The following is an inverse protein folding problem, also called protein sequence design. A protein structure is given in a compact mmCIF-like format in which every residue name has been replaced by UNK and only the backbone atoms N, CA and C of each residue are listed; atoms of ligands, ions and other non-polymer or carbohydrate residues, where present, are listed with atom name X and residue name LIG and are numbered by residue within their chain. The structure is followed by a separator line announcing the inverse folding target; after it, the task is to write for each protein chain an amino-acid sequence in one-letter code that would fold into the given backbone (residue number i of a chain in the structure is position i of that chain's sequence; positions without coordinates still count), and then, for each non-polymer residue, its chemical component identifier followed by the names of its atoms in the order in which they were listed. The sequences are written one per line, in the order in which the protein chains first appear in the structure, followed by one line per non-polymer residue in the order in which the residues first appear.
data_IF_173186838537
#
_entry.id   IF_173186838537
#
_cell.length_a   1.000
_cell.length_b   1.000
_cell.length_c   1.000
_cell.angle_alpha   90.00
_cell.angle_beta   90.00
_cell.angle_gamma   90.00
#
_symmetry.space_group_name_H-M   'P 1'
#
loop_
_entity.id
_entity.type
_entity.pdbx_description
1 polymer ?
#
# COMPACT_ATOMS: atom_id res chain seq x y z
N UNK A 1 -11.36 -1.78 23.70
CA UNK A 1 -10.75 -3.23 23.26
C UNK A 1 -9.85 -2.89 22.05
N UNK A 2 -10.02 -2.31 21.12
CA UNK A 2 -9.34 -2.65 19.74
C UNK A 2 -7.81 -1.87 19.97
N UNK A 3 -7.64 -1.12 20.94
CA UNK A 3 -6.19 -0.97 21.54
C UNK A 3 -5.09 -2.02 21.18
N UNK A 4 -6.16 -2.94 22.32
CA UNK A 4 -5.37 -4.41 22.89
C UNK A 4 -5.07 -5.21 21.78
N UNK A 5 -5.95 -4.97 20.81
CA UNK A 5 -5.77 -5.67 19.59
C UNK A 5 -4.60 -5.56 18.69
N UNK A 6 -4.64 -4.21 18.47
CA UNK A 6 -3.37 -3.77 17.82
C UNK A 6 -2.22 -3.97 18.18
N UNK A 7 -2.28 -3.60 19.97
CA UNK A 7 -0.85 -4.25 20.64
C UNK A 7 -0.60 -5.75 20.26
N UNK A 8 -1.28 -6.61 20.67
CA UNK A 8 -1.10 -7.73 20.32
C UNK A 8 -0.33 -8.40 18.83
N UNK A 9 -1.54 -7.68 17.61
CA UNK A 9 -1.06 -7.57 16.21
C UNK A 9 0.15 -7.25 15.57
N UNK A 10 0.38 -6.21 16.53
CA UNK A 10 2.09 -5.62 16.53
C UNK A 10 2.96 -7.03 17.07
N UNK A 11 3.22 -7.24 18.13
CA UNK A 11 3.79 -8.27 18.61
C UNK A 11 3.97 -9.48 17.81
N UNK A 12 2.96 -9.62 17.13
CA UNK A 12 2.64 -11.01 16.50
C UNK A 12 3.27 -10.90 15.04
N UNK A 13 2.99 -9.85 14.10
CA UNK A 13 3.83 -9.38 12.72
C UNK A 13 5.67 -8.68 13.48
N UNK A 14 5.60 -8.27 13.89
CA UNK A 14 6.86 -8.54 14.59
C UNK A 14 7.90 -9.50 14.88
N UNK A 15 6.75 -10.53 15.29
CA UNK A 15 7.61 -12.02 15.66
C UNK A 15 7.36 -13.06 14.37
N UNK A 16 6.60 -12.50 13.58
CA UNK A 16 6.37 -13.57 11.83
C UNK A 16 7.80 -12.81 11.49
N UNK A 17 7.92 -10.94 11.33
CA UNK A 17 8.79 -10.64 10.59
C UNK A 17 10.01 -11.17 11.30
N UNK A 18 10.64 -11.50 12.06
CA UNK A 18 12.00 -11.98 12.38
C UNK A 18 12.13 -13.38 12.32
N UNK A 19 10.93 -14.12 12.69
CA UNK A 19 10.96 -15.89 11.92
C UNK A 19 11.21 -15.59 10.83
N UNK A 20 10.69 -15.20 9.71
CA UNK A 20 10.38 -14.89 8.31
C UNK A 20 11.97 -14.47 8.15
N UNK A 21 12.72 -13.48 8.43
CA UNK A 21 13.72 -12.90 8.26
C UNK A 21 15.06 -13.97 8.54
N UNK A 22 15.23 -14.76 9.18
CA UNK A 22 15.75 -15.31 10.01
C UNK A 22 15.79 -16.20 8.94
N UNK A 23 14.70 -17.18 8.15
CA UNK A 23 14.68 -17.97 7.04
C UNK A 23 14.93 -17.70 5.92
N UNK A 24 14.88 -16.56 5.91
CA UNK A 24 15.07 -15.57 3.96
C UNK A 24 13.71 -15.89 3.50
N UNK A 25 12.76 -15.70 4.32
CA UNK A 25 11.69 -15.55 2.85
C UNK A 25 10.99 -14.75 2.57
N UNK A 26 11.70 -14.31 1.65
CA UNK A 26 11.67 -12.66 1.03
C UNK A 26 9.49 -12.51 1.20
N UNK A 27 9.15 -13.32 0.09
CA UNK A 27 7.36 -13.15 0.08
C UNK A 27 7.11 -12.93 1.63
N UNK A 28 7.05 -13.58 2.43
CA UNK A 28 6.63 -13.45 3.75
C UNK A 28 6.92 -12.17 4.46
N UNK A 29 8.12 -12.25 4.51
CA UNK A 29 8.68 -10.73 4.98
C UNK A 29 7.79 -9.41 3.97
N UNK A 30 7.85 -9.33 3.09
CA UNK A 30 7.05 -8.12 2.34
C UNK A 30 5.75 -8.07 2.55
N UNK A 31 4.75 -9.49 2.87
CA UNK A 31 3.61 -9.40 3.30
C UNK A 31 3.62 -8.85 4.92
N UNK A 32 4.44 -9.36 5.09
CA UNK A 32 3.83 -8.99 6.95
C UNK A 32 4.24 -7.33 7.24
N UNK A 33 5.40 -6.72 6.22
CA UNK A 33 5.62 -5.11 6.03
C UNK A 33 4.33 -4.88 6.05
N UNK A 34 3.60 -4.70 4.69
CA UNK A 34 2.49 -4.35 4.39
C UNK A 34 1.88 -4.40 5.31
N UNK A 35 1.27 -5.59 5.99
CA UNK A 35 0.26 -5.41 7.52
C UNK A 35 0.50 -4.54 8.66
N UNK A 36 2.06 -4.37 8.55
CA UNK A 36 2.59 -3.31 9.80
C UNK A 36 2.14 -1.88 9.37
N UNK A 37 2.23 -1.82 8.25
CA UNK A 37 1.50 -0.45 7.41
C UNK A 37 0.37 -0.14 7.74
N UNK A 38 -0.32 -1.24 7.25
CA UNK A 38 -1.90 -0.95 7.88
C UNK A 38 -2.43 -0.75 8.85
N UNK A 39 -1.67 -1.69 9.66
CA UNK A 39 -2.38 -1.78 11.50
C UNK A 39 -1.58 -0.50 12.24
N UNK A 40 -0.57 0.17 11.82
CA UNK A 40 0.18 1.66 11.44
C UNK A 40 -0.79 2.80 11.13
N UNK A 41 -1.48 2.47 9.78
CA UNK A 41 -2.78 3.31 9.36
C UNK A 41 -3.66 3.31 10.81
N UNK A 42 -4.13 2.28 11.15
CA UNK A 42 -5.19 1.91 11.91
C UNK A 42 -5.40 2.58 13.13
N UNK A 43 -3.73 2.49 13.66
CA UNK A 43 -3.61 2.93 15.27
C UNK A 43 -3.42 5.07 14.94
N UNK A 44 -3.37 5.07 13.42
CA UNK A 44 -3.50 6.86 13.06
C UNK A 44 -2.14 7.16 12.90
N UNK A 45 -1.01 5.84 13.17
CA UNK A 45 0.44 6.52 12.88
C UNK A 45 0.90 6.33 11.46
N UNK A 46 0.86 7.72 11.11
CA UNK A 46 0.46 8.12 9.60
C UNK A 46 2.31 7.38 9.03
N UNK A 47 3.48 7.47 10.32
CA UNK A 47 4.84 7.73 9.44
C UNK A 47 5.56 6.42 9.83
N UNK A 48 4.95 5.51 10.47
CA UNK A 48 4.94 4.38 10.69
C UNK A 48 4.48 3.32 9.47
N UNK A 49 3.49 3.76 9.20
CA UNK A 49 2.29 3.36 8.13
C UNK A 49 3.11 3.69 6.63
N UNK A 50 3.98 4.68 6.29
CA UNK A 50 4.45 5.33 5.10
C UNK A 50 6.13 4.46 5.29
N UNK A 51 6.57 4.21 6.70
CA UNK A 51 7.80 3.33 6.39
C UNK A 51 7.62 2.02 5.88
N UNK A 52 6.77 1.37 6.60
CA UNK A 52 6.63 0.08 6.62
C UNK A 52 5.49 -0.29 5.20
N UNK A 53 5.41 0.66 4.69
CA UNK A 53 4.79 0.69 3.08
C UNK A 53 5.48 0.43 1.52
N UNK A 54 6.61 1.92 2.31
CA UNK A 54 7.72 1.87 1.11
C UNK A 54 8.57 0.88 1.55
N UNK A 55 8.65 0.58 2.91
CA UNK A 55 9.83 -0.97 2.53
C UNK A 55 9.47 -2.68 2.49
N UNK A 56 7.83 -2.49 2.40
CA UNK A 56 7.21 -3.52 1.74
C UNK A 56 7.30 -3.43 -0.12
N UNK A 57 6.96 -2.24 -0.71
CA UNK A 57 6.73 -1.63 -2.08
C UNK A 57 8.62 -2.11 -2.70
N UNK A 58 8.75 -1.33 -2.25
CA UNK A 58 10.65 -1.30 -2.87
C UNK A 58 11.08 -2.99 -2.55
N UNK A 59 11.28 -3.69 -1.52
CA UNK A 59 11.60 -5.17 -1.71
C UNK A 59 10.46 -6.12 -2.48
N UNK A 60 9.24 -5.39 -2.46
CA UNK A 60 8.49 -6.26 -3.53
C UNK A 60 8.53 -6.44 -5.01
N UNK A 61 9.30 -5.15 -5.10
CA UNK A 61 9.48 -5.01 -6.84
C UNK A 61 10.60 -5.37 -7.57
N UNK A 62 11.88 -5.36 -6.38
CA UNK A 62 13.21 -6.22 -6.42
C UNK A 62 12.96 -7.76 -6.94
N UNK A 63 11.66 -7.97 -6.51
CA UNK A 63 11.74 -9.86 -5.99
C UNK A 63 10.53 -10.10 -7.40
N UNK A 64 10.10 -9.22 -7.73
CA UNK A 64 8.75 -9.20 -9.20
C UNK A 64 7.52 -9.78 -8.50
N UNK A 65 7.47 -9.48 -6.90
CA UNK A 65 6.54 -9.40 -6.01
C UNK A 65 4.93 -8.65 -6.68
N UNK A 66 4.79 -8.38 -7.40
CA UNK A 66 4.07 -7.16 -8.12
C UNK A 66 2.60 -7.18 -7.66
N UNK A 67 1.92 -7.88 -7.52
CA UNK A 67 0.84 -7.91 -6.24
C UNK A 67 0.79 -7.49 -4.84
N UNK A 68 1.88 -7.80 -3.90
CA UNK A 68 2.41 -7.17 -2.99
C UNK A 68 2.80 -5.79 -3.14
N UNK A 69 3.41 -5.36 -4.35
CA UNK A 69 3.92 -4.00 -4.56
C UNK A 69 2.96 -3.54 -4.51
N UNK A 70 1.67 -3.39 -5.62
CA UNK A 70 0.52 -3.03 -5.81
C UNK A 70 0.05 -2.45 -4.61
N UNK A 71 -0.33 -3.64 -3.80
CA UNK A 71 -1.07 -3.36 -2.72
C UNK A 71 -0.83 -2.32 -1.14
N UNK A 72 1.02 -2.36 -1.14
CA UNK A 72 1.83 -1.27 -0.89
C UNK A 72 1.69 -0.24 -0.84
N UNK A 73 1.66 0.26 -2.37
CA UNK A 73 0.71 1.39 -2.87
C UNK A 73 -0.39 2.25 -3.12
N UNK A 74 -1.14 1.13 -2.86
CA UNK A 74 -2.01 1.67 -2.08
C UNK A 74 -2.69 1.72 -0.74
N UNK A 75 -1.75 1.35 0.28
CA UNK A 75 -1.70 1.69 1.51
C UNK A 75 -0.92 3.37 1.20
N UNK A 76 -0.12 3.90 0.76
CA UNK A 76 0.26 5.14 0.35
C UNK A 76 -0.62 6.00 -0.37
N UNK A 77 -1.23 5.78 -1.62
CA UNK A 77 -2.01 6.33 -1.78
C UNK A 77 -3.27 6.70 -0.77
N UNK A 78 -4.22 5.79 0.02
CA UNK A 78 -4.58 5.99 1.52
C UNK A 78 -4.06 6.66 2.35
N UNK A 79 -2.87 6.65 2.47
CA UNK A 79 -2.07 7.66 3.40
C UNK A 79 -2.14 9.18 2.83
N UNK A 80 -1.43 9.12 2.10
CA UNK A 80 -1.65 10.57 0.97
C UNK A 80 -3.59 11.01 0.73
N UNK A 81 -4.60 10.46 0.73
CA UNK A 81 -5.45 10.73 0.25
C UNK A 81 -5.99 11.39 1.67
N UNK A 82 -5.77 10.77 2.91
CA UNK A 82 -5.81 11.19 4.59
C UNK A 82 -5.50 12.50 5.16
N UNK A 83 -4.37 12.61 4.09
CA UNK A 83 -3.17 13.96 4.43
C UNK A 83 -3.67 14.87 3.45
N UNK A 84 -4.83 14.90 2.70
CA UNK A 84 -5.45 15.70 1.76
C UNK A 84 -4.25 16.08 0.30
N UNK A 85 -3.25 15.17 0.41
CA UNK A 85 -2.24 15.03 -0.69
C UNK A 85 -3.48 14.43 -2.08
N UNK A 86 -4.24 15.23 -2.26
CA UNK A 86 -5.49 14.36 -3.34
C UNK A 86 -4.79 14.19 -4.67
N UNK A 87 -4.32 14.81 -5.74
CA UNK A 87 -3.30 14.50 -6.55
C UNK A 87 -2.83 13.52 -6.69
N UNK A 88 -1.87 13.23 -5.71
CA UNK A 88 -0.44 12.06 -5.53
C UNK A 88 -1.70 10.82 -5.17
N UNK A 89 -2.92 10.78 -4.37
CA UNK A 89 -3.26 10.05 -4.21
C UNK A 89 -3.70 9.32 -5.26
N UNK A 90 -4.76 9.98 -6.23
CA UNK A 90 -5.76 10.10 -7.50
C UNK A 90 -4.58 9.10 -8.28
N UNK A 91 -3.66 9.87 -8.56
CA UNK A 91 -2.06 8.94 -9.94
C UNK A 91 -1.90 7.71 -9.10
N UNK A 92 -1.86 7.64 -7.60
CA UNK A 92 -1.45 6.35 -7.00
C UNK A 92 -2.66 5.34 -7.17
N UNK A 93 -3.93 5.44 -7.04
CA UNK A 93 -4.83 4.71 -7.60
C UNK A 93 -4.80 4.35 -9.12
N UNK A 94 -4.92 5.70 -9.75
CA UNK A 94 -4.83 5.15 -11.29
C UNK A 94 -3.76 4.05 -11.64
N UNK A 95 -2.81 4.16 -11.27
CA UNK A 95 -1.29 3.21 -11.59
C UNK A 95 -1.96 2.05 -11.01
N UNK A 96 -2.58 2.01 -9.70
CA UNK A 96 -2.93 0.46 -8.72
C UNK A 96 -3.76 -0.43 -9.83
N UNK A 97 -4.91 0.32 -10.17
CA UNK A 97 -6.17 -0.29 -11.15
C UNK A 97 -5.70 -0.53 -12.20
N UNK A 98 -4.66 0.08 -13.13
CA UNK A 98 -4.21 -0.04 -14.33
C UNK A 98 -3.34 -1.13 -14.23
N UNK A 99 -2.12 -1.27 -13.22
CA UNK A 99 -1.14 -2.24 -12.84
C UNK A 99 -2.30 -3.44 -13.00
N UNK A 100 -3.60 -3.94 -12.21
CA UNK A 100 -4.04 -4.79 -11.46
C UNK A 100 -4.15 -5.41 -12.80
N UNK A 101 -5.41 -4.71 -13.83
CA UNK A 101 -5.93 -5.56 -14.86
C UNK A 101 -4.35 -5.50 -15.83
N UNK A 102 -3.58 -4.96 -16.26
CA UNK A 102 -2.24 -5.41 -16.87
C UNK A 102 -2.05 -6.42 -16.56
N UNK A 103 -1.54 -6.98 -15.72
CA UNK A 103 -1.03 -8.00 -14.96
C UNK A 103 -1.80 -9.07 -14.75
N UNK A 104 -3.53 -9.08 -14.83
CA UNK A 104 -4.31 -10.00 -14.52
C UNK A 104 -4.47 -10.64 -13.01
N UNK A 105 -3.86 -9.53 -12.15
CA UNK A 105 -3.72 -9.74 -11.05
C UNK A 105 -5.21 -10.45 -10.00
N UNK A 106 -5.45 -11.45 -9.41
CA UNK A 106 -6.56 -11.86 -8.63
C UNK A 106 -7.15 -10.56 -7.35
N UNK A 107 -7.89 -10.32 -7.61
CA UNK A 107 -8.92 -9.21 -7.26
C UNK A 107 -8.63 -10.06 -5.51
N UNK A 108 -8.24 -9.18 -4.39
CA UNK A 108 -8.02 -9.49 -2.93
C UNK A 108 -9.43 -8.57 -2.45
N UNK A 109 -10.23 -9.06 -1.77
CA UNK A 109 -11.35 -8.11 -0.96
C UNK A 109 -10.84 -7.07 -0.21
N UNK A 110 -9.45 -7.49 0.86
CA UNK A 110 -9.04 -6.05 1.53
C UNK A 110 -8.35 -5.51 1.10
N UNK A 111 -8.00 -5.83 -0.63
CA UNK A 111 -6.98 -4.75 -1.24
C UNK A 111 -7.94 -3.88 -1.95
N UNK A 112 -9.72 -4.09 -2.33
CA UNK A 112 -10.25 -3.84 -3.08
C UNK A 112 -10.76 -2.36 -1.94
N UNK A 113 -10.94 -2.60 -0.76
CA UNK A 113 -11.68 -2.31 0.86
C UNK A 113 -10.49 -0.95 0.92
N UNK A 114 -9.24 -1.27 0.35
CA UNK A 114 -8.65 0.07 0.32
C UNK A 114 -8.46 1.06 -0.39
N UNK A 115 -8.73 0.63 -1.96
CA UNK A 115 -8.86 0.86 -3.25
C UNK A 115 -10.12 2.15 -3.03
N UNK A 116 -11.23 1.67 -2.48
CA UNK A 116 -12.46 2.23 -2.52
C UNK A 116 -12.40 3.31 -1.16
N UNK A 117 -12.10 3.27 -0.27
CA UNK A 117 -11.71 3.93 1.03
C UNK A 117 -10.94 5.28 0.14
N UNK A 118 -9.66 5.42 -0.66
CA UNK A 118 -8.99 5.68 -1.25
C UNK A 118 -10.00 6.93 -2.25
N UNK A 119 -10.55 5.89 -3.23
CA UNK A 119 -11.69 7.09 -4.31
C UNK A 119 -12.72 7.57 -3.63
N UNK A 120 -13.32 6.93 -2.36
CA UNK A 120 -13.96 7.92 -1.39
C UNK A 120 -13.69 9.24 -0.96
N UNK A 121 -12.26 8.93 -0.79
CA UNK A 121 -11.33 10.42 -0.18
C UNK A 121 -11.10 11.34 -1.50
N UNK A 122 -10.61 11.02 -2.36
CA UNK A 122 -10.45 11.81 -3.19
C UNK A 122 -11.35 12.56 -4.29
N UNK A 123 -12.71 11.52 -4.64
CA UNK A 123 -13.66 11.91 -4.98
C UNK A 123 -14.30 13.11 -4.32
N UNK A 124 -13.85 13.72 -3.94
CA UNK A 124 -14.67 15.00 -2.47
C UNK A 124 -13.86 16.24 -3.48
N UNK A 125 -12.70 15.94 -4.16
CA UNK A 125 -11.78 17.29 -4.62
C UNK A 125 -12.37 17.46 -6.69
N UNK A 126 -12.46 17.81 -7.13
CA UNK A 126 -12.87 18.42 -8.49
C UNK A 126 -11.75 17.30 -9.51
N UNK A 127 -10.08 17.80 -8.98
CA UNK A 127 -9.44 17.73 -10.15
C UNK A 127 -9.17 15.80 -10.07
N UNK A 128 -9.49 15.22 -9.22
CA UNK A 128 -9.42 13.67 -8.82
C UNK A 128 -9.33 12.54 -10.32
N UNK A 129 -10.09 12.94 -10.72
CA UNK A 129 -10.97 12.53 -12.02
C UNK A 129 -9.54 12.36 -13.47
N UNK A 130 -8.53 13.77 -13.12
CA UNK A 130 -7.87 13.80 -14.43
C UNK A 130 -6.83 13.59 -13.41
N UNK A 131 -6.47 13.43 -12.57
CA UNK A 131 -4.93 12.90 -11.71
C UNK A 131 -4.84 11.37 -12.08
N UNK A 132 -6.14 11.13 -11.77
CA UNK A 132 -6.33 9.00 -12.13
C UNK A 132 -6.18 8.92 -13.13
N UNK A 133 -6.56 9.47 -14.28
CA UNK A 133 -6.36 9.34 -15.85
C UNK A 133 -4.74 9.05 -16.08
N UNK A 134 -4.16 10.31 -15.61
CA UNK A 134 -2.42 10.77 -15.53
C UNK A 134 -1.82 9.05 -14.97
N UNK A 135 -2.13 8.40 -13.48
CA UNK A 135 -1.71 7.63 -12.81
C UNK A 135 -1.52 6.21 -13.45
N UNK A 136 -2.96 6.55 -14.54
CA UNK A 136 -3.21 5.07 -15.17
C UNK A 136 -2.34 5.03 -16.81
N UNK A 137 -1.37 6.02 -17.02
CA UNK A 137 -0.24 5.52 -17.83
C UNK A 137 0.96 5.28 -17.23
N UNK A 138 1.32 5.60 -15.92
CA UNK A 138 2.20 5.46 -15.38
C UNK A 138 2.61 3.60 -15.27
N UNK A 139 3.67 3.36 -15.97
CA UNK A 139 4.17 2.29 -15.66
C UNK A 139 4.71 2.22 -14.04
N UNK A 140 4.64 0.83 -13.31
CA UNK A 140 5.29 0.20 -12.17
C UNK A 140 6.11 0.96 -11.49
N UNK A 141 7.98 0.62 -12.31
CA UNK A 141 8.89 1.60 -12.02
C UNK A 141 8.87 2.80 -11.54
N UNK A 142 8.28 3.73 -12.53
CA UNK A 142 8.13 4.91 -12.29
C UNK A 142 7.17 5.22 -11.50
N UNK A 143 6.14 4.89 -10.63
CA UNK A 143 5.40 5.17 -9.70
C UNK A 143 6.89 4.48 -8.42
N UNK A 144 7.26 3.44 -8.53
CA UNK A 144 8.34 3.21 -7.67
C UNK A 144 9.64 4.21 -7.75
N UNK A 145 9.96 4.70 -8.65
CA UNK A 145 11.29 5.59 -8.46
C UNK A 145 10.84 7.21 -7.96
N UNK A 146 9.80 7.19 -6.96
CA UNK A 146 8.97 8.26 -6.47
C UNK A 146 9.60 8.28 -4.80
N UNK A 147 9.84 6.84 -4.60
CA UNK A 147 9.88 6.49 -2.86
C UNK A 147 11.14 5.90 -3.01
N UNK A 148 12.11 5.82 -4.21
CA UNK A 148 13.79 5.65 -3.82
C UNK A 148 14.16 6.49 -3.91
#
# INVERSE_FOLDING_TARGET
MAQRNYTQASQLLTQSLNAYAAQGLVFAIVRVRRNLGYLALAQGDAATAEYWFRASMQQADLHGLADIALHAIAGLALLHAQRGNVSEAARMLGAVEHLQSFYELRNDPHDNQVREQVRTLIALYPTWSSDYALGSTIPLAQVLAKYT
#
